data_IF_986319540511
#
_entry.id   IF_986319540511
#
_cell.length_a   1.000
_cell.length_b   1.000
_cell.length_c   1.000
_cell.angle_alpha   90.00
_cell.angle_beta   90.00
_cell.angle_gamma   90.00
#
_symmetry.space_group_name_H-M   'P 1'
#
loop_
_entity.id
_entity.type
_entity.pdbx_description
1 polymer ?
#
# COMPACT_ATOMS: atom_id res chain seq x y z
N UNK A 1 0.85 10.92 25.38
CA UNK A 1 -0.27 11.44 24.55
C UNK A 1 -1.19 10.05 23.97
N UNK A 2 -2.18 9.95 24.38
CA UNK A 2 -2.80 8.87 23.90
C UNK A 2 -3.71 8.99 22.32
N UNK A 3 -2.96 8.71 21.45
CA UNK A 3 -3.93 8.14 20.03
C UNK A 3 -5.60 8.25 20.20
N UNK A 4 -6.17 8.96 20.21
CA UNK A 4 -7.91 9.18 19.94
C UNK A 4 -7.84 8.08 18.82
N UNK A 5 -7.47 6.76 19.17
CA UNK A 5 -8.58 6.08 17.51
C UNK A 5 -9.70 5.54 17.58
N UNK A 6 -10.05 6.17 18.42
CA UNK A 6 -12.07 6.45 17.64
C UNK A 6 -12.54 7.28 17.25
N UNK A 7 -11.54 8.44 17.11
CA UNK A 7 -11.71 10.14 16.21
C UNK A 7 -10.96 9.46 14.89
N UNK A 8 -9.95 8.76 15.11
CA UNK A 8 -8.91 8.80 13.65
C UNK A 8 -9.58 7.73 12.66
N UNK A 9 -10.82 6.55 13.28
CA UNK A 9 -11.85 5.98 12.95
C UNK A 9 -12.55 6.06 12.22
N UNK A 10 -13.54 7.20 13.31
CA UNK A 10 -14.59 7.48 12.67
C UNK A 10 -14.23 8.74 11.39
N UNK A 11 -13.19 9.43 11.29
CA UNK A 11 -12.60 10.12 10.47
C UNK A 11 -12.43 9.54 8.48
N UNK A 12 -12.13 8.02 9.30
CA UNK A 12 -11.22 7.32 7.92
C UNK A 12 -12.62 6.82 7.46
N UNK A 13 -13.89 6.17 8.09
CA UNK A 13 -14.98 5.98 7.73
C UNK A 13 -16.00 6.98 6.85
N UNK A 14 -16.09 8.37 7.98
CA UNK A 14 -16.57 9.15 6.88
C UNK A 14 -15.91 9.50 6.10
N UNK A 15 -14.32 9.66 5.22
CA UNK A 15 -14.30 9.84 4.13
C UNK A 15 -14.34 8.51 3.29
N UNK A 16 -14.43 7.45 3.50
CA UNK A 16 -14.94 6.55 2.99
C UNK A 16 -16.16 6.86 2.23
N UNK A 17 -17.32 7.62 2.63
CA UNK A 17 -18.32 8.15 1.85
C UNK A 17 -18.02 9.10 0.79
N UNK A 18 -17.15 9.81 0.87
CA UNK A 18 -17.08 10.96 0.31
C UNK A 18 -16.86 10.47 -1.87
N UNK A 19 -16.89 11.71 -2.59
CA UNK A 19 -16.88 11.49 -3.64
C UNK A 19 -15.40 11.09 -4.16
N UNK A 20 -14.43 11.90 -3.65
CA UNK A 20 -13.37 11.63 -3.76
C UNK A 20 -12.84 10.13 -3.16
N UNK A 21 -13.42 9.31 -2.36
CA UNK A 21 -12.95 7.98 -2.16
C UNK A 21 -13.59 7.27 -2.85
N UNK A 22 -15.23 7.47 -3.37
CA UNK A 22 -15.95 6.73 -5.04
C UNK A 22 -14.75 6.57 -6.04
N UNK A 23 -14.56 7.88 -6.41
CA UNK A 23 -13.61 7.68 -7.48
C UNK A 23 -12.23 6.95 -7.45
N UNK A 24 -11.62 6.86 -6.38
CA UNK A 24 -10.48 6.19 -5.57
C UNK A 24 -10.54 4.62 -5.82
N UNK A 25 -11.66 4.05 -5.14
CA UNK A 25 -12.16 3.18 -5.20
C UNK A 25 -12.40 2.61 -6.57
N UNK A 26 -13.15 3.23 -7.58
CA UNK A 26 -13.28 3.17 -8.90
C UNK A 26 -11.49 3.36 -9.60
N UNK A 27 -10.89 3.64 -9.37
CA UNK A 27 -9.73 3.41 -10.22
C UNK A 27 -8.91 2.38 -9.43
N UNK A 28 -8.68 2.52 -8.32
CA UNK A 28 -7.93 1.33 -7.63
C UNK A 28 -8.79 -0.26 -7.98
N UNK A 29 -9.87 0.14 -8.58
CA UNK A 29 -11.09 -1.71 -9.04
C UNK A 29 -10.16 -1.28 -10.44
N UNK A 30 -10.13 -0.64 -11.31
CA UNK A 30 -9.52 -0.53 -12.36
C UNK A 30 -7.94 -1.43 -12.62
N UNK A 31 -7.29 -0.40 -11.87
CA UNK A 31 -5.83 -1.13 -11.84
C UNK A 31 -5.16 -2.49 -10.96
N UNK A 32 -6.52 -2.57 -10.08
CA UNK A 32 -6.28 -4.14 -9.65
C UNK A 32 -6.63 -4.77 -10.50
N UNK A 33 -7.92 -4.77 -11.21
CA UNK A 33 -8.15 -5.82 -12.39
C UNK A 33 -6.84 -5.97 -13.48
N UNK A 34 -6.44 -5.26 -13.97
CA UNK A 34 -5.33 -5.05 -14.38
C UNK A 34 -4.21 -5.39 -14.76
N UNK A 35 -3.69 -5.42 -13.12
CA UNK A 35 -3.02 -6.23 -12.10
C UNK A 35 -3.23 -7.37 -12.33
N UNK A 36 -3.85 -7.82 -12.07
CA UNK A 36 -4.54 -9.27 -11.46
C UNK A 36 -4.14 -10.05 -13.08
N UNK A 37 -5.42 -9.53 -13.58
CA UNK A 37 -4.99 -9.81 -15.41
C UNK A 37 -3.83 -10.48 -16.13
N UNK A 38 -3.23 -9.37 -16.35
CA UNK A 38 -1.54 -9.49 -15.88
C UNK A 38 -0.74 -10.44 -15.12
N UNK A 39 -1.31 -10.58 -14.35
CA UNK A 39 -0.42 -11.96 -13.64
C UNK A 39 -0.96 -13.29 -13.74
N UNK A 40 -2.47 -12.80 -14.22
CA UNK A 40 -2.53 -14.10 -14.41
C UNK A 40 -1.85 -14.89 -16.15
N UNK A 41 -1.84 -13.61 -16.84
CA UNK A 41 -1.01 -13.88 -18.54
C UNK A 41 0.76 -14.44 -18.01
N UNK A 42 0.95 -13.68 -16.72
CA UNK A 42 2.79 -14.26 -16.60
C UNK A 42 2.59 -15.63 -16.10
N UNK A 43 1.50 -16.02 -14.85
CA UNK A 43 1.66 -17.29 -14.81
C UNK A 43 1.27 -18.25 -15.70
N UNK A 44 0.34 -17.67 -17.01
CA UNK A 44 -0.24 -18.96 -17.80
C UNK A 44 1.07 -19.11 -18.77
N UNK A 45 1.57 -18.11 -19.05
CA UNK A 45 2.56 -18.93 -19.85
C UNK A 45 4.42 -19.16 -18.88
N UNK A 46 4.18 -18.88 -17.60
CA UNK A 46 4.84 -19.77 -16.70
C UNK A 46 5.10 -21.31 -16.75
N UNK A 47 2.73 -21.64 -16.41
CA UNK A 47 2.19 -22.50 -16.44
C UNK A 47 2.86 -23.46 -17.99
N UNK A 48 2.60 -23.00 -18.83
CA UNK A 48 2.60 -23.66 -20.12
C UNK A 48 4.13 -23.63 -20.50
N UNK A 49 5.51 -22.99 -20.24
CA UNK A 49 6.88 -23.24 -20.41
C UNK A 49 6.92 -24.35 -19.46
N UNK A 50 6.69 -24.90 -18.15
CA UNK A 50 6.42 -25.87 -17.63
C UNK A 50 6.15 -26.93 -18.40
N UNK A 51 4.61 -26.76 -18.84
CA UNK A 51 4.12 -28.50 -19.77
C UNK A 51 5.35 -28.34 -20.91
N UNK A 52 5.85 -27.45 -21.43
CA UNK A 52 6.67 -27.53 -22.31
C UNK A 52 8.20 -28.57 -21.80
N UNK A 53 8.60 -28.08 -20.80
CA UNK A 53 9.82 -28.66 -19.89
C UNK A 53 9.43 -30.25 -19.35
N UNK A 54 7.72 -30.50 -18.87
CA UNK A 54 7.46 -32.25 -19.06
C UNK A 54 7.48 -32.56 -20.44
N UNK A 55 7.85 -32.50 -21.20
CA UNK A 55 8.18 -32.70 -22.73
C UNK A 55 9.14 -32.63 -23.38
N UNK A 56 10.61 -32.43 -22.84
CA UNK A 56 11.88 -32.54 -23.04
C UNK A 56 12.01 -33.69 -22.62
N UNK A 57 13.10 -34.32 -23.91
CA UNK A 57 13.48 -35.64 -23.34
C UNK A 57 14.10 -35.79 -22.27
N UNK A 58 15.31 -35.35 -21.59
CA UNK A 58 16.11 -35.01 -20.64
C UNK A 58 14.94 -34.80 -19.34
N UNK A 59 14.23 -35.00 -18.98
CA UNK A 59 13.45 -34.43 -18.07
C UNK A 59 12.12 -35.54 -18.02
N UNK A 60 11.55 -35.97 -18.98
CA UNK A 60 10.57 -36.70 -18.87
C UNK A 60 11.33 -38.19 -19.19
N UNK A 61 12.46 -38.61 -19.33
CA UNK A 61 13.03 -39.64 -19.23
C UNK A 61 13.34 -40.12 -17.60
N UNK A 62 13.18 -39.39 -16.66
CA UNK A 62 12.71 -39.61 -15.70
C UNK A 62 11.69 -40.11 -14.25
N UNK A 63 10.22 -39.37 -15.42
CA UNK A 63 9.07 -39.62 -15.08
C UNK A 63 8.46 -40.84 -16.07
N UNK A 64 6.80 -41.55 -15.40
CA UNK A 64 6.34 -42.02 -16.03
C UNK A 64 5.20 -41.47 -16.77
N UNK A 65 5.12 -41.70 -18.36
CA UNK A 65 4.11 -41.82 -19.34
C UNK A 65 3.11 -41.18 -18.35
N UNK A 66 2.07 -42.03 -17.45
CA UNK A 66 0.60 -41.38 -16.71
C UNK A 66 1.38 -40.59 -15.35
N UNK A 67 2.60 -40.06 -15.38
CA UNK A 67 2.94 -38.85 -14.22
C UNK A 67 2.76 -37.37 -15.09
N UNK A 68 3.36 -37.82 -16.39
CA UNK A 68 3.00 -36.49 -17.15
C UNK A 68 2.12 -36.29 -17.83
N UNK A 69 1.17 -36.91 -17.97
CA UNK A 69 -0.36 -36.91 -18.27
C UNK A 69 -0.96 -36.37 -17.06
N UNK A 70 -0.60 -36.75 -16.12
CA UNK A 70 -1.81 -36.58 -14.74
C UNK A 70 -1.31 -34.92 -14.77
N UNK A 71 -0.03 -34.88 -14.55
CA UNK A 71 0.73 -32.89 -14.19
C UNK A 71 0.09 -32.33 -15.36
N UNK A 72 0.15 -32.15 -16.79
CA UNK A 72 -0.75 -32.05 -17.70
C UNK A 72 -2.21 -31.49 -17.67
N UNK A 73 -2.84 -32.21 -17.14
CA UNK A 73 -4.28 -32.59 -16.84
C UNK A 73 -4.32 -31.48 -16.20
N UNK A 74 -3.59 -31.43 -14.67
CA UNK A 74 -3.89 -29.87 -13.43
C UNK A 74 -3.60 -28.78 -14.47
N UNK A 75 -2.45 -28.86 -14.78
CA UNK A 75 -1.49 -27.65 -15.13
C UNK A 75 -2.53 -27.11 -16.52
N UNK A 76 -3.13 -27.90 -16.80
CA UNK A 76 -4.23 -27.51 -18.26
C UNK A 76 -6.04 -26.77 -17.39
N UNK A 77 -6.30 -27.52 -16.51
CA UNK A 77 -7.21 -27.05 -15.67
C UNK A 77 -6.92 -26.04 -14.98
N UNK A 78 -5.78 -25.67 -14.56
CA UNK A 78 -5.45 -23.59 -13.79
C UNK A 78 -5.89 -23.20 -14.59
N UNK A 79 -4.93 -23.31 -15.94
CA UNK A 79 -4.91 -22.27 -16.78
C UNK A 79 -5.84 -22.13 -17.49
N UNK A 80 -7.31 -23.15 -17.89
CA UNK A 80 -8.24 -22.62 -18.10
C UNK A 80 -9.52 -22.03 -17.20
N UNK A 81 -8.66 -22.03 -16.02
CA UNK A 81 -9.57 -21.29 -14.01
C UNK A 81 -8.76 -19.96 -14.06
N UNK A 82 -8.17 -19.76 -14.82
CA UNK A 82 -7.56 -17.91 -15.29
C UNK A 82 -8.78 -16.98 -15.90
N UNK A 83 -9.52 -16.41 -15.04
CA UNK A 83 -10.84 -15.91 -15.58
C UNK A 83 -10.52 -14.29 -16.36
N UNK A 84 -9.62 -13.94 -15.81
CA UNK A 84 -9.16 -12.23 -16.16
C UNK A 84 -7.69 -12.33 -17.02
N UNK A 85 -7.37 -13.97 -17.76
CA UNK A 85 -5.62 -13.75 -18.43
C UNK A 85 -6.24 -13.30 -19.87
N UNK A 86 -5.76 -12.57 -20.23
CA UNK A 86 -6.44 -11.84 -21.71
C UNK A 86 -5.31 -12.53 -22.67
N UNK A 87 -4.61 -13.69 -22.81
CA UNK A 87 -3.56 -13.94 -23.75
C UNK A 87 -2.81 -13.28 -24.15
N UNK A 88 -2.00 -12.46 -23.19
CA UNK A 88 -0.40 -11.40 -23.79
C UNK A 88 0.54 -12.29 -23.42
N UNK A 89 1.42 -12.24 -24.02
CA UNK A 89 2.72 -12.65 -23.96
C UNK A 89 3.50 -12.58 -22.28
N UNK A 90 3.77 -13.37 -21.77
CA UNK A 90 4.56 -13.01 -20.30
C UNK A 90 5.06 -11.35 -20.47
N UNK A 91 5.98 -11.42 -21.34
CA UNK A 91 6.58 -10.05 -21.99
C UNK A 91 5.68 -8.40 -21.59
N UNK A 92 4.37 -8.81 -22.73
CA UNK A 92 3.64 -7.88 -22.71
C UNK A 92 2.76 -7.72 -20.81
N UNK A 93 2.60 -8.81 -20.80
CA UNK A 93 1.67 -8.96 -19.33
C UNK A 93 2.60 -8.31 -18.21
N UNK A 94 4.06 -8.40 -18.29
CA UNK A 94 4.78 -7.84 -17.14
C UNK A 94 5.05 -6.23 -17.71
N UNK A 95 4.70 -5.75 -18.86
CA UNK A 95 5.03 -4.22 -18.99
C UNK A 95 3.32 -3.86 -18.60
N UNK A 96 2.35 -4.35 -18.89
CA UNK A 96 1.22 -3.94 -18.56
C UNK A 96 1.07 -3.79 -16.78
N UNK A 97 1.76 -5.14 -16.44
CA UNK A 97 1.62 -5.38 -14.56
C UNK A 97 2.36 -3.81 -13.89
N UNK A 98 3.40 -3.49 -14.76
CA UNK A 98 4.14 -2.54 -14.36
C UNK A 98 3.82 -1.06 -14.52
N UNK A 99 3.15 -1.01 -15.83
CA UNK A 99 2.26 0.65 -16.03
C UNK A 99 1.26 0.44 -15.33
N UNK A 100 0.31 -0.58 -14.82
CA UNK A 100 -0.72 -0.28 -13.79
C UNK A 100 -0.26 -0.17 -12.59
N UNK A 101 0.83 -0.35 -12.08
CA UNK A 101 2.10 -0.59 -10.54
C UNK A 101 2.36 0.85 -10.48
N UNK A 102 2.91 1.47 -11.73
CA UNK A 102 3.40 3.43 -11.59
C UNK A 102 2.04 3.75 -11.37
N UNK A 103 0.95 3.94 -11.85
CA UNK A 103 -0.31 4.36 -12.16
C UNK A 103 -1.15 4.38 -10.76
N UNK A 104 -0.68 3.29 -10.17
CA UNK A 104 -1.08 3.11 -8.54
C UNK A 104 -0.61 4.02 -7.52
N UNK A 105 0.45 3.54 -8.06
CA UNK A 105 1.33 5.00 -6.40
C UNK A 105 0.85 6.20 -7.35
N UNK A 106 0.42 6.58 -8.58
CA UNK A 106 0.29 8.01 -8.31
C UNK A 106 -1.41 8.47 -8.48
N UNK A 107 -2.31 7.53 -8.26
CA UNK A 107 -3.53 7.20 -7.30
C UNK A 107 -3.67 7.04 -6.09
N UNK A 108 -2.15 6.60 -4.87
CA UNK A 108 -1.95 6.61 -3.87
C UNK A 108 -1.47 8.17 -3.46
N UNK A 109 -0.79 9.07 -4.56
CA UNK A 109 -0.15 10.04 -4.40
C UNK A 109 -1.34 10.72 -4.08
N UNK A 110 -2.48 11.15 -5.14
CA UNK A 110 -3.28 11.53 -5.20
C UNK A 110 -4.36 11.49 -4.02
N UNK A 111 -4.34 10.16 -3.38
CA UNK A 111 -5.83 9.57 -2.20
C UNK A 111 -4.62 10.20 -0.92
N UNK A 112 -3.59 10.43 -0.60
CA UNK A 112 -2.65 11.00 0.83
C UNK A 112 -3.15 12.22 0.40
N UNK A 113 -3.07 13.15 -0.52
CA UNK A 113 -3.38 14.32 -0.79
C UNK A 113 -4.58 14.81 -0.95
N UNK A 114 -5.34 14.14 -1.14
CA UNK A 114 -7.02 14.37 -0.96
C UNK A 114 -7.33 14.33 0.59
N UNK A 115 -7.05 13.36 1.39
CA UNK A 115 -7.06 12.61 2.30
C UNK A 115 -6.53 13.67 3.81
N UNK A 116 -5.44 13.75 3.04
CA UNK A 116 -4.67 14.98 4.19
C UNK A 116 -5.32 16.24 4.37
N UNK A 117 -5.39 16.59 2.90
CA UNK A 117 -6.44 18.36 3.06
C UNK A 117 -7.75 17.93 3.05
N UNK A 118 -8.40 17.02 3.73
CA UNK A 118 -9.51 17.11 4.40
C UNK A 118 -10.68 17.14 2.80
N UNK A 119 -10.38 16.73 1.51
CA UNK A 119 -11.13 17.05 0.48
C UNK A 119 -12.33 16.25 0.29
N UNK A 120 -13.35 16.26 -0.03
CA UNK A 120 -14.74 15.91 -0.88
C UNK A 120 -14.63 14.79 -1.79
N UNK A 121 -13.75 16.11 -2.83
CA UNK A 121 -13.83 15.64 -4.45
C UNK A 121 -12.38 15.90 -4.90
N UNK A 122 -12.19 15.45 -5.67
CA UNK A 122 -10.96 14.95 -6.52
C UNK A 122 -10.57 16.78 -7.38
N UNK A 123 -11.94 17.59 -7.09
CA UNK A 123 -11.63 18.64 -8.40
C UNK A 123 -10.85 19.99 -7.78
N UNK A 124 -10.13 20.16 -8.52
CA UNK A 124 -8.91 21.03 -8.31
C UNK A 124 -7.86 20.46 -7.85
N UNK A 125 -7.26 19.18 -7.43
CA UNK A 125 -6.03 18.51 -6.79
C UNK A 125 -4.97 19.00 -7.48
N UNK A 126 -4.05 20.20 -7.10
CA UNK A 126 -2.66 20.37 -7.82
C UNK A 126 -2.22 19.12 -8.81
N UNK A 127 -2.11 18.87 -9.56
CA UNK A 127 -1.22 17.86 -9.89
C UNK A 127 0.04 17.82 -10.85
N UNK A 128 0.52 19.56 -9.95
CA UNK A 128 2.37 20.27 -10.28
C UNK A 128 2.65 19.34 -9.16
N UNK A 129 3.43 18.91 -10.21
CA UNK A 129 5.00 17.83 -8.76
C UNK A 129 4.56 16.45 -8.55
N UNK A 130 3.37 15.98 -8.96
CA UNK A 130 2.59 14.61 -9.21
C UNK A 130 3.61 13.13 -9.54
N UNK A 131 4.35 13.67 -10.92
CA UNK A 131 5.49 13.00 -11.47
C UNK A 131 6.61 12.90 -10.67
N UNK A 132 7.00 14.02 -9.49
CA UNK A 132 8.07 13.86 -8.50
C UNK A 132 7.56 12.88 -7.42
N UNK A 133 6.54 13.09 -7.03
CA UNK A 133 5.85 12.47 -5.97
C UNK A 133 5.57 10.87 -6.15
N UNK A 134 5.47 10.59 -7.25
CA UNK A 134 5.35 9.03 -8.12
C UNK A 134 6.74 8.68 -7.79
N UNK A 135 7.56 9.63 -8.56
CA UNK A 135 8.78 8.87 -8.81
C UNK A 135 9.34 8.31 -7.49
N UNK A 136 9.83 9.59 -6.62
CA UNK A 136 9.86 9.12 -5.02
C UNK A 136 9.13 7.81 -4.13
N UNK A 137 8.09 8.02 -4.43
CA UNK A 137 7.55 7.00 -4.12
C UNK A 137 7.79 5.15 -4.52
N UNK A 138 8.40 5.25 -5.58
CA UNK A 138 8.57 4.40 -6.86
C UNK A 138 10.02 4.28 -6.25
N UNK A 139 11.39 4.72 -6.06
CA UNK A 139 11.89 4.67 -5.59
C UNK A 139 12.22 4.64 -3.41
N UNK A 140 10.92 4.74 -3.23
CA UNK A 140 10.70 4.58 -2.06
C UNK A 140 10.68 2.99 -1.97
N UNK A 141 9.54 2.52 -2.40
CA UNK A 141 9.07 1.35 -2.51
C UNK A 141 9.95 0.12 -2.90
N UNK A 142 11.12 0.80 -3.59
CA UNK A 142 12.35 -0.61 -4.17
C UNK A 142 12.99 -0.56 -2.82
N UNK A 143 13.51 0.83 -2.55
CA UNK A 143 14.75 0.76 -0.73
C UNK A 143 13.57 0.27 -0.29
N UNK A 144 12.35 0.44 0.26
CA UNK A 144 11.59 -0.52 1.48
C UNK A 144 11.63 -1.56 0.89
N UNK A 145 11.70 -2.00 -0.02
CA UNK A 145 10.64 -3.85 -0.56
C UNK A 145 12.61 -4.47 0.10
N UNK A 146 13.40 -3.58 -0.58
CA UNK A 146 15.31 -4.69 -0.58
C UNK A 146 15.26 -4.39 1.34
N UNK A 147 14.57 -3.48 1.87
CA UNK A 147 15.24 -3.31 3.41
C UNK A 147 14.51 -4.09 4.48
N UNK A 148 13.25 -4.42 4.29
CA UNK A 148 12.24 -5.94 3.93
C UNK A 148 12.74 -6.73 4.10
N UNK A 149 13.42 -6.86 2.66
CA UNK A 149 13.34 -8.61 2.03
C UNK A 149 15.38 -8.65 2.91
N UNK A 150 15.74 -7.76 2.93
CA UNK A 150 16.79 -8.08 3.90
C UNK A 150 16.31 -8.34 5.14
N UNK A 151 15.84 -7.37 5.92
CA UNK A 151 15.23 -7.71 7.25
C UNK A 151 14.70 -9.60 7.85
N UNK A 152 14.22 -9.78 6.46
CA UNK A 152 13.44 -11.12 6.54
C UNK A 152 14.52 -12.54 6.25
N UNK A 153 16.01 -11.64 5.41
CA UNK A 153 16.66 -12.65 5.55
C UNK A 153 17.90 -12.69 6.71
N UNK A 154 17.74 -11.66 7.71
CA UNK A 154 19.16 -11.53 8.48
C UNK A 154 18.37 -12.21 9.54
N UNK A 155 16.67 -12.03 10.10
CA UNK A 155 15.94 -12.82 10.77
C UNK A 155 14.31 -12.16 10.39
N UNK A 156 13.85 -13.28 10.79
CA UNK A 156 12.56 -13.21 10.57
C UNK A 156 11.74 -11.97 10.79
N UNK A 157 12.30 -12.01 12.48
CA UNK A 157 11.26 -10.75 12.97
C UNK A 157 12.14 -8.93 12.99
N UNK A 158 13.50 -9.04 12.08
CA UNK A 158 13.10 -7.47 11.91
C UNK A 158 12.55 -7.36 10.15
N UNK A 159 12.28 -8.06 9.64
CA UNK A 159 11.46 -7.74 8.38
C UNK A 159 9.94 -6.82 8.51
N UNK A 160 9.06 -7.71 9.60
CA UNK A 160 8.22 -6.81 10.30
C UNK A 160 8.65 -5.75 10.83
N UNK A 161 9.29 -5.30 11.78
CA UNK A 161 9.93 -4.01 12.58
C UNK A 161 10.18 -3.33 11.40
N UNK A 162 10.76 -3.62 10.56
CA UNK A 162 11.14 -2.39 9.31
C UNK A 162 9.81 -2.01 8.50
N UNK A 163 9.10 -2.60 8.11
CA UNK A 163 7.40 -2.39 8.03
C UNK A 163 6.66 -1.45 8.83
N UNK A 164 6.86 -1.70 10.00
CA UNK A 164 6.14 -1.31 10.84
C UNK A 164 6.64 0.33 11.25
N UNK A 165 8.19 0.63 11.38
CA UNK A 165 8.84 1.60 11.39
C UNK A 165 8.96 2.13 10.13
N UNK A 166 8.63 1.91 9.09
CA UNK A 166 8.55 3.17 7.98
C UNK A 166 6.85 3.01 7.40
N UNK A 167 6.11 2.30 8.34
CA UNK A 167 4.45 2.41 7.27
C UNK A 167 4.29 3.66 6.88
N UNK A 168 4.54 4.80 7.96
CA UNK A 168 4.06 5.84 7.69
C UNK A 168 4.56 7.28 6.09
N UNK A 169 6.46 6.24 5.94
CA UNK A 169 6.98 6.75 4.84
C UNK A 169 6.24 7.44 3.51
N UNK A 170 4.56 6.78 2.95
CA UNK A 170 4.10 7.42 1.85
C UNK A 170 3.48 8.39 2.23
N UNK A 171 3.18 8.91 3.42
CA UNK A 171 2.36 9.74 3.76
C UNK A 171 3.52 10.94 3.54
N UNK A 172 4.76 10.84 4.52
CA UNK A 172 5.71 11.58 4.65
C UNK A 172 6.40 12.57 3.28
N UNK A 173 6.25 11.79 2.17
CA UNK A 173 7.19 12.00 0.83
C UNK A 173 5.48 13.14 -0.24
N UNK A 174 4.37 12.47 0.32
CA UNK A 174 2.94 13.14 -0.37
C UNK A 174 2.70 14.46 0.02
N UNK A 175 2.76 14.48 1.43
CA UNK A 175 2.18 15.36 2.85
C UNK A 175 3.65 16.70 2.67
N UNK A 176 4.61 15.96 2.75
CA UNK A 176 5.62 17.07 3.15
C UNK A 176 6.37 17.42 2.22
N UNK A 177 6.15 16.73 1.00
CA UNK A 177 7.08 17.12 -0.66
C UNK A 177 8.43 16.09 -0.56
N UNK A 178 8.97 15.49 0.93
CA UNK A 178 10.09 15.07 1.07
C UNK A 178 10.62 13.93 -0.30
N UNK A 179 12.10 13.81 -0.07
CA UNK A 179 12.64 12.58 -1.01
C UNK A 179 12.34 11.72 0.23
N UNK A 180 12.20 10.34 -0.93
CA UNK A 180 12.32 9.12 -0.24
C UNK A 180 13.31 8.55 1.06
N UNK A 181 14.71 9.27 0.83
CA UNK A 181 15.52 8.80 2.35
C UNK A 181 15.13 9.75 3.40
N UNK A 182 14.59 11.45 3.19
CA UNK A 182 14.05 12.07 4.17
C UNK A 182 12.99 11.17 5.01
N UNK A 183 12.15 10.78 4.00
CA UNK A 183 10.38 10.19 4.10
C UNK A 183 10.99 9.35 5.36
N UNK A 184 11.54 8.07 5.50
CA UNK A 184 12.10 7.03 6.16
C UNK A 184 12.09 7.43 7.61
N UNK A 185 13.44 8.86 7.62
CA UNK A 185 13.40 9.72 9.33
C UNK A 185 12.35 9.93 9.59
N UNK A 186 11.75 10.94 8.83
CA UNK A 186 10.52 11.12 9.19
C UNK A 186 9.10 10.20 9.44
N UNK A 187 9.05 9.36 8.85
CA UNK A 187 8.32 8.35 8.82
C UNK A 187 9.07 7.40 10.50
N UNK A 188 9.70 7.15 10.74
CA UNK A 188 10.71 6.32 11.90
C UNK A 188 9.87 7.60 12.98
N UNK A 189 10.37 8.82 13.14
CA UNK A 189 10.49 9.68 14.01
C UNK A 189 8.68 9.58 14.41
N UNK A 190 8.10 9.69 13.64
CA UNK A 190 6.27 9.78 13.75
C UNK A 190 6.21 8.35 14.61
N UNK A 191 6.91 7.06 14.19
CA UNK A 191 6.16 5.52 14.88
C UNK A 191 7.01 5.83 15.75
N UNK A 192 8.63 6.69 16.22
CA UNK A 192 9.13 6.18 18.03
C UNK A 192 8.47 6.99 18.74
N UNK A 193 7.39 8.06 18.43
CA UNK A 193 7.22 9.46 19.55
C UNK A 193 5.72 8.86 19.80
N UNK A 194 5.00 7.80 19.12
CA UNK A 194 3.70 7.29 19.56
C UNK A 194 3.44 5.61 19.25
N UNK A 195 4.77 4.94 19.29
CA UNK A 195 4.81 3.55 19.78
C UNK A 195 3.51 2.54 19.54
N UNK A 196 2.88 3.24 20.40
CA UNK A 196 1.23 2.61 20.91
C UNK A 196 0.22 2.54 19.99
N UNK A 197 0.10 4.05 19.74
CA UNK A 197 -1.10 4.48 19.06
C UNK A 197 -0.33 3.92 17.25
N UNK A 198 0.62 4.00 17.16
CA UNK A 198 0.81 3.61 15.38
C UNK A 198 0.72 2.38 15.84
N UNK A 199 0.99 1.55 16.70
CA UNK A 199 0.83 -0.08 16.71
C UNK A 199 -0.18 -0.25 16.21
N UNK A 200 -1.27 0.55 17.30
CA UNK A 200 -2.98 0.25 17.14
C UNK A 200 -3.67 0.07 15.71
N UNK A 201 -3.47 1.34 15.44
CA UNK A 201 -3.35 1.98 13.93
C UNK A 201 -3.27 1.10 12.77
N UNK A 202 -1.47 0.59 12.63
CA UNK A 202 -1.05 -0.82 11.95
C UNK A 202 -1.75 -1.94 12.12
N UNK A 203 -1.92 -2.53 13.45
CA UNK A 203 -2.64 -3.84 13.15
C UNK A 203 -4.22 -3.56 12.95
N UNK A 204 -4.97 -2.62 13.35
CA UNK A 204 -6.36 -1.92 12.98
C UNK A 204 -6.20 -2.23 11.11
N UNK A 205 -5.38 -1.18 10.93
CA UNK A 205 -5.25 -1.39 9.16
C UNK A 205 -5.08 -2.84 8.56
N UNK A 206 -4.17 -3.62 9.40
CA UNK A 206 -3.99 -4.66 8.39
C UNK A 206 -4.82 -6.30 8.99
N UNK A 207 -5.97 -5.80 10.01
CA UNK A 207 -7.37 -6.30 10.24
C UNK A 207 -8.24 -5.84 9.51
N UNK A 208 -8.22 -4.35 9.08
CA UNK A 208 -9.25 -4.18 8.37
C UNK A 208 -8.97 -4.23 6.80
N UNK A 209 -7.72 -4.29 6.19
CA UNK A 209 -7.06 -4.65 5.01
C UNK A 209 -7.67 -6.82 4.61
N UNK A 210 -6.88 -7.05 5.65
CA UNK A 210 -7.28 -8.60 6.01
C UNK A 210 -9.00 -9.40 6.00
N UNK A 211 -9.45 -8.41 6.74
CA UNK A 211 -10.87 -8.63 6.21
C UNK A 211 -11.51 -8.87 4.97
N UNK A 212 -11.34 -7.19 4.29
CA UNK A 212 -11.73 -7.10 3.10
C UNK A 212 -11.52 -8.02 2.24
N UNK A 213 -9.89 -8.33 2.24
CA UNK A 213 -9.58 -9.57 1.31
C UNK A 213 -10.02 -10.99 1.45
N UNK A 214 -10.27 -11.39 2.60
CA UNK A 214 -11.01 -12.38 3.17
C UNK A 214 -12.72 -12.54 2.35
N UNK A 215 -12.95 -11.14 2.79
CA UNK A 215 -14.32 -11.26 1.99
C UNK A 215 -14.46 -10.93 0.51
N UNK A 216 -13.18 -10.59 -0.12
CA UNK A 216 -12.91 -10.57 -1.54
C UNK A 216 -13.02 -11.73 -1.91
N UNK A 217 -11.93 -12.45 -1.53
CA UNK A 217 -11.99 -14.06 -1.93
C UNK A 217 -13.18 -15.12 -1.72
N UNK A 218 -13.94 -14.77 -0.36
CA UNK A 218 -15.17 -15.57 -0.78
C UNK A 218 -16.00 -15.19 -1.36
N UNK A 219 -16.07 -13.81 -1.81
CA UNK A 219 -16.87 -13.29 -3.28
C UNK A 219 -16.19 -14.21 -4.91
N UNK A 220 -15.34 -13.91 -4.88
CA UNK A 220 -14.66 -14.82 -5.68
C UNK A 220 -15.00 -16.36 -6.30
N UNK A 221 -15.15 -16.67 -4.83
CA UNK A 221 -15.96 -18.44 -5.13
C UNK A 221 -17.00 -18.37 -5.56
N UNK A 222 -17.90 -17.31 -4.98
CA UNK A 222 -19.48 -17.54 -5.52
C UNK A 222 -20.25 -17.01 -6.80
N UNK A 223 -19.13 -15.61 -6.71
CA UNK A 223 -19.16 -15.76 -8.74
C UNK A 223 -18.59 -16.04 -9.48
N UNK A 224 -19.05 -16.73 -11.10
CA UNK A 224 -18.27 -17.53 -11.62
C UNK A 224 -17.27 -16.52 -12.50
N UNK A 225 -16.54 -17.06 -12.65
CA UNK A 225 -15.36 -16.29 -13.93
C UNK A 225 -14.64 -15.20 -13.25
N UNK A 226 -14.80 -13.95 -14.46
CA UNK A 226 -13.84 -12.52 -14.48
C UNK A 226 -14.86 -11.44 -13.42
N UNK A 227 -16.36 -12.10 -13.35
CA UNK A 227 -17.26 -11.24 -12.67
C UNK A 227 -17.28 -11.47 -10.83
N UNK A 228 -16.56 -12.47 -10.43
CA UNK A 228 -16.45 -12.71 -9.12
C UNK A 228 -15.15 -12.13 -8.90
N UNK A 229 -13.70 -12.60 -10.10
CA UNK A 229 -12.71 -11.67 -9.76
C UNK A 229 -12.55 -10.38 -9.46
N UNK A 230 -13.06 -9.34 -10.40
CA UNK A 230 -13.76 -8.31 -10.35
C UNK A 230 -14.09 -7.70 -9.24
N UNK A 231 -15.58 -8.59 -8.38
CA UNK A 231 -16.09 -7.85 -7.11
C UNK A 231 -14.90 -8.39 -6.03
N UNK A 232 -13.98 -9.24 -6.27
CA UNK A 232 -12.74 -9.38 -4.70
C UNK A 232 -12.05 -8.19 -5.31
N UNK A 233 -11.42 -7.96 -6.23
CA UNK A 233 -10.70 -6.79 -6.49
C UNK A 233 -11.65 -5.28 -5.82
N UNK A 234 -12.83 -5.19 -6.47
CA UNK A 234 -13.43 -3.88 -5.87
C UNK A 234 -13.36 -3.72 -4.21
N UNK A 235 -13.97 -4.78 -3.53
CA UNK A 235 -13.84 -5.08 -1.99
C UNK A 235 -12.34 -4.67 -1.84
N UNK A 236 -11.18 -5.52 -1.85
CA UNK A 236 -10.22 -4.92 -2.03
C UNK A 236 -9.70 -3.51 -1.80
N UNK A 237 -9.96 -3.01 -2.71
CA UNK A 237 -9.96 -1.37 -3.19
C UNK A 237 -10.56 -0.42 -1.89
N UNK A 238 -11.90 -1.33 -1.84
CA UNK A 238 -11.98 -0.59 -0.76
C UNK A 238 -11.59 -0.26 0.69
N UNK A 239 -11.22 -1.72 0.73
CA UNK A 239 -10.16 -2.07 2.57
C UNK A 239 -8.70 -0.87 1.97
N UNK A 240 -7.90 -0.98 0.57
CA UNK A 240 -6.89 -0.57 0.63
C UNK A 240 -7.25 0.99 0.63
N UNK A 241 -8.45 1.80 0.27
CA UNK A 241 -8.84 3.35 0.51
C UNK A 241 -8.73 3.83 1.96
N UNK A 242 -9.49 2.63 2.65
CA UNK A 242 -9.74 2.76 4.52
C UNK A 242 -8.31 2.90 5.03
N UNK A 243 -7.37 1.97 4.63
CA UNK A 243 -6.20 1.81 5.02
C UNK A 243 -4.99 3.08 4.83
N UNK A 244 -5.68 3.47 3.22
CA UNK A 244 -4.96 4.76 2.80
C UNK A 244 -5.23 6.30 3.82
N UNK A 245 -6.94 6.06 3.88
CA UNK A 245 -7.32 7.36 4.70
C UNK A 245 -6.51 7.29 6.20
N UNK A 246 -6.59 5.66 6.67
CA UNK A 246 -6.36 5.66 8.02
C UNK A 246 -5.01 6.32 8.25
N UNK A 247 -4.15 5.56 7.68
CA UNK A 247 -2.69 5.93 8.06
C UNK A 247 -2.39 7.54 7.84
N UNK A 248 -2.93 7.96 6.27
CA UNK A 248 -3.06 9.50 6.51
C UNK A 248 -3.29 10.50 7.32
N UNK A 249 -4.70 10.42 8.16
CA UNK A 249 -5.28 10.51 9.35
C UNK A 249 -4.31 10.86 10.35
N UNK A 250 -3.64 9.46 10.80
CA UNK A 250 -2.84 8.87 11.58
C UNK A 250 -1.23 10.12 12.17
N UNK A 251 -0.83 10.16 10.55
CA UNK A 251 0.17 10.99 10.31
C UNK A 251 0.37 12.33 10.10
N UNK A 252 -1.07 12.81 9.42
CA UNK A 252 -1.14 14.39 9.72
C UNK A 252 -1.19 15.01 11.78
N UNK A 253 -1.98 13.83 12.37
CA UNK A 253 -2.13 13.99 13.57
C UNK A 253 -1.34 14.24 14.10
N UNK A 254 -0.19 13.10 13.85
CA UNK A 254 1.39 12.79 14.77
C UNK A 254 2.03 14.25 14.26
N UNK A 255 2.15 14.64 13.56
CA UNK A 255 3.21 15.62 12.87
C UNK A 255 2.55 17.28 13.18
N UNK A 256 1.37 17.58 13.43
CA UNK A 256 0.40 18.85 13.89
C UNK A 256 0.96 18.98 15.61
N UNK A 257 1.04 17.39 16.03
CA UNK A 257 1.19 17.67 17.63
C UNK A 257 2.29 17.69 18.09
N UNK A 258 3.63 17.20 17.12
CA UNK A 258 4.87 17.64 17.57
C UNK A 258 5.22 19.49 17.19
N UNK A 259 4.94 19.80 16.37
CA UNK A 259 4.40 21.64 16.13
C UNK A 259 4.13 22.25 17.48
N UNK A 260 2.84 21.77 17.58
CA UNK A 260 2.24 22.91 18.87
C UNK A 260 3.20 22.84 20.26
N UNK A 261 3.75 21.28 20.17
CA UNK A 261 5.03 21.33 21.57
C UNK A 261 6.15 22.21 21.87
N UNK A 262 6.82 21.99 20.37
CA UNK A 262 7.62 22.82 20.24
C UNK A 262 7.62 24.27 20.27
N UNK A 263 6.56 25.25 19.47
CA UNK A 263 5.71 26.36 20.23
C UNK A 263 5.93 26.38 21.30
N UNK A 264 4.66 25.61 22.16
CA UNK A 264 5.18 26.11 23.86
C UNK A 264 6.68 26.26 24.40
N UNK A 265 7.04 25.22 24.52
CA UNK A 265 8.72 25.27 24.70
C UNK A 265 9.39 26.51 24.43
N UNK A 266 9.17 26.69 23.46
CA UNK A 266 10.02 27.97 22.43
C UNK A 266 9.18 29.48 23.26
N UNK A 267 8.20 29.25 23.60
CA UNK A 267 7.30 30.20 24.37
C UNK A 267 7.89 30.53 25.67
N UNK A 268 7.89 29.02 26.75
CA UNK A 268 8.20 29.18 28.29
C UNK A 268 9.79 29.88 27.62
N UNK A 269 10.51 29.51 27.46
CA UNK A 269 11.75 29.48 27.16
C UNK A 269 12.21 31.55 27.42
N UNK A 270 11.49 32.08 26.38
CA UNK A 270 10.89 33.54 26.22
C UNK A 270 10.94 34.13 26.99
N UNK A 271 10.07 33.54 27.63
CA UNK A 271 9.37 33.73 29.19
C UNK A 271 10.02 34.60 30.35
N UNK A 272 10.59 33.42 30.62
CA UNK A 272 11.65 32.60 31.71
C UNK A 272 12.83 34.05 31.19
N UNK A 273 13.51 34.26 30.59
CA UNK A 273 14.69 34.53 30.36
C UNK A 273 14.26 36.63 30.07
N UNK A 274 13.30 36.62 29.86
CA UNK A 274 12.93 37.98 30.15
C UNK A 274 12.77 38.38 31.60
N UNK A 275 11.99 37.49 32.95
CA UNK A 275 12.14 37.33 33.41
C UNK A 275 13.26 37.54 34.65
N UNK A 276 14.39 36.86 33.76
CA UNK A 276 15.38 36.77 35.01
C UNK A 276 16.54 38.24 34.29
N UNK A 277 16.35 38.39 33.37
CA UNK A 277 16.52 39.97 32.95
C UNK A 277 15.68 41.11 33.58
N UNK A 278 14.60 40.88 34.22
CA UNK A 278 14.19 42.09 35.09
C UNK A 278 14.46 41.82 36.47
N UNK A 279 14.88 40.98 36.82
CA UNK A 279 15.74 40.50 38.42
C UNK A 279 17.20 41.10 38.56
N UNK A 280 17.57 41.03 37.39
CA UNK A 280 19.09 41.41 37.73
C UNK A 280 19.10 42.95 37.53
N UNK A 281 18.33 44.09 37.71
CA UNK A 281 18.89 45.43 38.13
C UNK A 281 17.64 46.00 39.20
N UNK A 282 17.85 45.41 40.30
CA UNK A 282 17.38 46.32 41.40
C UNK A 282 18.84 46.21 42.39
#
# INVERSE_FOLDING_TARGET
MAFNVGNTVSEAVDRLTTSAAAVLIAALTVIGVAQTAALQDILRGFLEWTVEMLHDPEVSGELSASEIETAEEQINAYIADLPLALGLSPGAAAVLWLVAFVVSLAVVAIAIDAFGDERDSLGGIPTDGLGRKTLHLLLGWIAYSILVAIGFLLVVVPGPLVAFLLMFFVAAIVIDDESFISAFGSSYSVVRGNLLGTFAVGVLGIVAFGVCWLVGTTFAGILPGASGAIAADLITAVGQVFVLALLTRTYVNATADDTADSVSSGSEWAAETESESRRGTR
#
